data_IF_396759504860
#
_entry.id   IF_396759504860
#
_cell.length_a   1.000
_cell.length_b   1.000
_cell.length_c   1.000
_cell.angle_alpha   90.00
_cell.angle_beta   90.00
_cell.angle_gamma   90.00
#
_symmetry.space_group_name_H-M   'P 1'
#
loop_
_entity.id
_entity.type
_entity.pdbx_description
1 polymer ?
#
# COMPACT_ATOMS: atom_id res chain seq x y z
N UNK A 1 51.97 -3.81 2.98
CA UNK A 1 51.05 -3.78 3.66
C UNK A 1 50.62 -5.07 4.48
N UNK A 2 50.35 -4.66 5.66
CA UNK A 2 50.27 -6.07 6.45
C UNK A 2 48.86 -6.77 6.98
N UNK A 3 48.64 -7.67 6.50
CA UNK A 3 47.30 -8.26 6.60
C UNK A 3 46.37 -7.26 7.54
N UNK A 4 46.45 -6.75 8.52
CA UNK A 4 45.66 -6.02 9.92
C UNK A 4 45.42 -4.63 9.33
N UNK A 5 46.50 -4.14 8.74
CA UNK A 5 45.84 -2.88 7.90
C UNK A 5 45.25 -2.99 6.41
N UNK A 6 45.17 -4.19 5.55
CA UNK A 6 44.01 -4.25 5.09
C UNK A 6 43.06 -4.38 5.47
N UNK A 7 42.54 -5.20 6.87
CA UNK A 7 41.40 -5.51 7.11
C UNK A 7 40.66 -3.97 7.89
N UNK A 8 41.57 -3.50 8.63
CA UNK A 8 40.78 -2.16 9.59
C UNK A 8 41.17 -1.18 8.57
N UNK A 9 41.15 -1.07 7.21
CA UNK A 9 41.08 -0.20 6.11
C UNK A 9 39.39 -0.55 5.44
N UNK A 10 39.27 -1.76 5.07
CA UNK A 10 38.09 -2.25 4.78
C UNK A 10 36.96 -2.10 6.11
N UNK A 11 37.29 -2.05 7.41
CA UNK A 11 35.76 -1.70 8.12
C UNK A 11 35.55 -0.29 7.79
N UNK A 12 36.74 0.42 7.97
CA UNK A 12 36.44 1.76 7.68
C UNK A 12 35.79 2.27 6.60
N UNK A 13 36.21 1.50 4.94
CA UNK A 13 35.03 1.94 3.97
C UNK A 13 33.77 1.01 4.12
N UNK A 14 33.50 -0.28 5.13
CA UNK A 14 32.36 -0.95 5.16
C UNK A 14 31.33 0.27 5.70
N UNK A 15 31.86 1.03 7.15
CA UNK A 15 31.56 1.78 7.74
C UNK A 15 31.07 3.41 7.12
N UNK A 16 31.41 4.04 6.33
CA UNK A 16 31.04 5.05 5.18
C UNK A 16 30.60 4.28 4.40
N UNK A 17 29.32 3.38 4.13
CA UNK A 17 28.43 3.36 3.37
C UNK A 17 27.15 4.08 4.37
N UNK A 18 26.79 4.86 4.04
CA UNK A 18 25.10 5.37 4.51
C UNK A 18 24.42 4.37 3.53
N UNK A 19 24.15 3.32 4.13
CA UNK A 19 23.11 2.38 3.62
C UNK A 19 21.63 3.80 3.66
N UNK A 20 21.15 3.89 2.70
CA UNK A 20 20.29 5.11 2.82
C UNK A 20 18.88 4.23 3.29
N UNK A 21 18.65 4.04 4.32
CA UNK A 21 17.76 3.16 4.97
C UNK A 21 16.64 3.74 4.53
N UNK A 22 15.89 2.92 4.12
CA UNK A 22 14.12 2.86 3.70
C UNK A 22 13.34 3.65 4.54
N UNK A 23 12.90 5.01 4.69
CA UNK A 23 11.83 5.62 5.48
C UNK A 23 10.37 5.00 5.44
N UNK A 24 9.79 4.49 6.36
CA UNK A 24 8.16 4.17 6.49
C UNK A 24 7.29 5.29 6.49
N UNK A 25 6.55 4.95 5.58
CA UNK A 25 5.60 6.34 5.67
C UNK A 25 3.81 5.65 5.55
N UNK A 26 3.67 6.06 6.14
CA UNK A 26 1.96 6.04 6.33
C UNK A 26 0.88 7.13 5.43
N UNK A 27 -0.16 6.63 5.06
CA UNK A 27 -0.69 7.16 3.97
C UNK A 27 -2.32 7.15 4.44
N UNK A 28 -2.95 8.29 4.51
CA UNK A 28 -4.13 8.80 4.94
C UNK A 28 -5.03 9.09 3.87
N UNK A 29 -5.61 8.58 2.71
CA UNK A 29 -6.46 9.41 1.35
C UNK A 29 -8.14 9.50 1.96
N UNK A 30 -9.09 10.44 1.51
CA UNK A 30 -10.27 10.06 1.37
C UNK A 30 -10.61 11.00 0.26
N UNK A 31 -11.40 10.18 -0.46
CA UNK A 31 -12.44 10.89 -1.42
C UNK A 31 -13.64 10.66 -0.97
N UNK A 32 -14.53 12.14 -1.49
CA UNK A 32 -16.24 12.06 -1.94
C UNK A 32 -15.98 11.37 -2.70
N UNK A 33 -17.24 10.48 -2.64
CA UNK A 33 -18.15 10.14 -3.90
C UNK A 33 -19.57 9.53 -3.29
N UNK A 34 -20.45 9.33 -4.37
CA UNK A 34 -21.72 9.12 -4.18
C UNK A 34 -22.42 7.87 -3.76
N UNK A 35 -21.50 7.27 -3.24
CA UNK A 35 -21.79 5.95 -2.40
C UNK A 35 -22.96 6.04 -1.20
N UNK A 36 -22.74 4.75 -0.64
CA UNK A 36 -23.50 4.35 0.70
C UNK A 36 -22.98 5.22 1.78
N UNK A 37 -21.83 5.23 1.89
CA UNK A 37 -20.47 6.15 3.06
C UNK A 37 -21.01 7.42 2.38
N UNK A 38 -21.10 7.99 1.36
CA UNK A 38 -20.81 9.17 1.05
C UNK A 38 -19.30 9.45 0.63
N UNK A 39 -18.44 8.83 0.47
CA UNK A 39 -16.82 8.81 0.97
C UNK A 39 -16.26 7.27 1.14
N UNK A 40 -15.13 7.25 0.71
CA UNK A 40 -14.03 6.11 0.57
C UNK A 40 -13.07 6.60 1.10
N UNK A 41 -12.26 5.86 1.67
CA UNK A 41 -11.18 5.83 2.59
C UNK A 41 -10.38 4.80 2.63
N UNK A 42 -8.71 5.28 1.85
CA UNK A 42 -7.51 4.26 1.73
C UNK A 42 -6.06 4.66 2.94
N UNK A 43 -6.17 3.64 3.91
CA UNK A 43 -5.62 4.10 4.60
C UNK A 43 -3.79 2.86 4.47
N UNK A 44 -2.64 3.50 3.95
CA UNK A 44 -2.17 2.27 3.88
C UNK A 44 -0.56 2.83 4.35
N UNK A 45 0.47 2.44 3.89
CA UNK A 45 1.86 2.64 4.14
C UNK A 45 3.00 2.15 2.92
N UNK A 46 3.83 2.79 2.72
CA UNK A 46 4.82 2.08 1.76
C UNK A 46 6.58 2.81 2.16
N UNK A 47 7.42 1.84 1.80
CA UNK A 47 8.98 2.33 2.24
C UNK A 47 9.39 3.17 1.04
N UNK A 48 10.43 4.27 0.82
CA UNK A 48 11.01 4.97 0.27
C UNK A 48 12.31 5.33 0.75
N UNK A 49 13.21 4.86 -0.22
CA UNK A 49 14.55 4.91 0.02
C UNK A 49 15.47 6.08 -0.83
N UNK A 50 14.32 7.48 -1.17
CA UNK A 50 14.88 8.16 -1.91
C UNK A 50 14.81 8.14 -3.91
N UNK A 51 15.42 6.84 -3.93
CA UNK A 51 14.48 6.54 -5.29
C UNK A 51 13.45 5.82 -6.00
N UNK A 52 12.92 4.50 -5.11
CA UNK A 52 12.03 3.58 -5.39
C UNK A 52 11.03 3.17 -4.22
N UNK A 53 9.69 3.47 -4.29
CA UNK A 53 9.19 3.14 -3.63
C UNK A 53 8.82 1.40 -3.40
N UNK A 54 8.57 0.77 -2.07
CA UNK A 54 8.62 -0.42 -1.97
C UNK A 54 7.52 -0.76 -0.64
N UNK A 55 6.88 -2.08 -0.96
CA UNK A 55 6.07 -2.24 0.27
C UNK A 55 4.54 -1.17 0.16
N UNK A 56 4.56 -1.11 -0.93
CA UNK A 56 3.15 -0.31 -0.93
C UNK A 56 2.00 -1.17 -0.62
N UNK A 57 0.98 -0.98 0.46
CA UNK A 57 -0.12 -1.57 0.34
C UNK A 57 -1.03 -0.88 1.55
N UNK A 58 -2.34 -1.19 1.35
CA UNK A 58 -3.62 -0.49 2.16
C UNK A 58 -5.03 -1.24 2.09
N UNK A 59 -5.39 -0.74 3.23
CA UNK A 59 -7.27 -1.00 3.15
C UNK A 59 -7.87 0.01 2.26
N UNK A 60 -8.55 -0.41 1.59
CA UNK A 60 -9.62 0.90 0.82
C UNK A 60 -10.83 0.12 0.93
N UNK A 61 -12.03 1.50 1.45
CA UNK A 61 -13.20 0.99 2.08
C UNK A 61 -13.96 1.17 0.56
N UNK A 62 -15.03 0.17 0.69
CA UNK A 62 -16.10 -0.18 -0.47
C UNK A 62 -16.92 1.07 0.23
N UNK A 63 -17.29 1.71 -1.69
CA UNK A 63 -18.06 2.84 -1.81
C UNK A 63 -19.36 2.61 -1.58
N UNK A 64 -19.89 1.32 -2.22
CA UNK A 64 -21.16 1.41 -2.63
C UNK A 64 -22.14 0.19 -1.91
N UNK A 65 -21.10 -0.46 -0.85
CA UNK A 65 -21.79 -1.22 -0.23
C UNK A 65 -21.82 -1.16 1.58
N UNK A 66 -22.71 -1.26 2.50
CA UNK A 66 -22.68 -1.64 4.17
C UNK A 66 -22.93 -2.64 4.17
N UNK A 67 -22.24 -2.80 5.11
CA UNK A 67 -22.24 -4.21 6.07
C UNK A 67 -23.32 -4.57 6.34
N UNK A 68 -23.87 -5.73 6.18
CA UNK A 68 -25.31 -6.22 6.73
C UNK A 68 -25.30 -7.98 7.43
N UNK A 69 -25.07 -8.13 8.59
CA UNK A 69 -24.64 -9.46 9.09
C UNK A 69 -26.33 -10.38 8.75
N UNK A 70 -26.90 -10.13 8.24
CA UNK A 70 -27.86 -10.84 7.74
C UNK A 70 -27.54 -11.53 6.72
N UNK A 71 -26.85 -10.73 5.96
CA UNK A 71 -26.46 -11.04 4.72
C UNK A 71 -24.98 -11.90 4.00
N UNK A 72 -24.66 -11.21 5.62
CA UNK A 72 -22.91 -11.46 5.19
C UNK A 72 -22.82 -11.87 6.58
N UNK A 73 -21.84 -13.14 7.00
CA UNK A 73 -21.29 -13.73 8.10
C UNK A 73 -19.71 -12.65 8.68
N UNK A 74 -19.05 -13.40 9.67
CA UNK A 74 -17.99 -12.48 9.99
C UNK A 74 -16.36 -11.96 9.08
N UNK A 75 -16.87 -12.96 8.13
CA UNK A 75 -15.54 -13.19 7.42
C UNK A 75 -16.37 -12.48 5.73
N UNK A 76 -17.50 -12.14 5.27
CA UNK A 76 -17.70 -11.23 4.38
C UNK A 76 -18.19 -12.62 3.47
N UNK A 77 -18.58 -13.67 3.66
CA UNK A 77 -19.13 -14.71 3.39
C UNK A 77 -20.33 -14.38 3.18
N UNK A 78 -21.47 -14.48 1.99
CA UNK A 78 -22.62 -14.20 1.80
C UNK A 78 -23.41 -15.39 2.55
N UNK A 79 -24.26 -14.94 3.89
CA UNK A 79 -25.06 -15.29 4.43
C UNK A 79 -26.72 -15.73 3.60
N UNK A 80 -27.16 -16.77 3.77
CA UNK A 80 -28.68 -16.76 3.00
C UNK A 80 -28.78 -17.08 1.49
N UNK A 81 -27.73 -17.45 1.26
CA UNK A 81 -27.54 -17.63 -0.75
C UNK A 81 -27.52 -17.21 -1.55
N UNK A 82 -26.52 -15.58 -1.35
CA UNK A 82 -26.42 -15.04 -2.04
C UNK A 82 -24.47 -15.64 -2.81
N UNK A 83 -24.82 -16.74 -3.18
CA UNK A 83 -23.30 -17.53 -3.34
C UNK A 83 -22.52 -16.54 -4.38
N UNK A 84 -21.86 -16.13 -4.18
CA UNK A 84 -20.20 -15.80 -4.81
C UNK A 84 -19.25 -15.54 -4.64
N UNK A 85 -17.91 -16.96 -4.75
CA UNK A 85 -17.30 -17.18 -4.33
C UNK A 85 -16.07 -15.93 -5.01
N UNK A 86 -16.78 -15.14 -5.67
CA UNK A 86 -15.66 -14.17 -6.00
C UNK A 86 -15.92 -12.47 -5.25
N UNK A 87 -17.06 -12.85 -3.90
CA UNK A 87 -16.96 -12.10 -2.82
C UNK A 87 -16.62 -11.92 -1.45
N UNK A 88 -16.42 -13.47 -1.05
CA UNK A 88 -16.02 -13.50 0.18
C UNK A 88 -13.90 -13.49 0.07
N UNK A 89 -13.79 -13.63 -1.01
CA UNK A 89 -12.12 -13.56 -1.09
C UNK A 89 -11.34 -12.30 -1.59
N UNK A 90 -12.15 -10.87 -1.58
CA UNK A 90 -11.69 -9.81 -1.88
C UNK A 90 -11.85 -9.09 -1.05
N UNK A 91 -12.95 -9.20 0.02
CA UNK A 91 -13.05 -8.62 1.94
C UNK A 91 -11.90 -8.85 2.74
N UNK A 92 -11.55 -7.63 3.11
CA UNK A 92 -10.56 -7.81 4.26
C UNK A 92 -11.39 -8.58 5.28
N UNK A 93 -11.05 -9.74 6.26
CA UNK A 93 -11.55 -9.94 7.42
C UNK A 93 -11.35 -9.37 8.59
N UNK A 94 -11.62 -7.81 9.21
CA UNK A 94 -11.95 -7.18 10.05
C UNK A 94 -11.52 -8.04 11.44
N UNK A 95 -10.62 -8.18 12.48
CA UNK A 95 -11.10 -8.87 13.85
C UNK A 95 -11.81 -8.08 14.11
N UNK A 96 -12.97 -9.50 14.83
CA UNK A 96 -14.19 -8.28 15.45
C UNK A 96 -15.56 -8.58 14.36
N UNK A 97 -14.99 -8.37 13.11
CA UNK A 97 -16.16 -8.35 11.88
C UNK A 97 -16.56 -6.77 11.84
N UNK A 98 -17.50 -6.45 10.76
CA UNK A 98 -17.82 -5.25 10.88
C UNK A 98 -19.08 -5.20 11.29
N UNK A 99 -19.50 -4.06 11.57
CA UNK A 99 -20.73 -3.16 12.06
C UNK A 99 -21.54 -3.40 10.85
N UNK A 100 -23.30 -3.47 11.77
CA UNK A 100 -24.20 -3.00 10.61
C UNK A 100 -24.20 -1.48 9.54
N UNK A 101 -23.79 -1.45 8.49
CA UNK A 101 -23.91 -0.32 7.42
C UNK A 101 -22.38 -0.25 7.20
N UNK A 102 -21.25 -0.62 8.08
CA UNK A 102 -19.72 -0.59 7.71
C UNK A 102 -19.36 -0.92 6.31
N UNK A 103 -18.87 0.21 5.58
CA UNK A 103 -18.18 -0.66 4.65
C UNK A 103 -17.21 -0.93 4.82
N UNK A 104 -17.28 -2.35 3.71
CA UNK A 104 -16.11 -3.40 4.10
C UNK A 104 -14.82 -2.89 3.35
N UNK A 105 -13.89 -3.89 3.90
CA UNK A 105 -12.44 -3.25 3.52
C UNK A 105 -11.87 -3.79 2.44
N UNK A 106 -11.08 -3.51 1.62
CA UNK A 106 -10.17 -4.08 0.26
C UNK A 106 -9.01 -4.32 0.72
N UNK A 107 -8.10 -5.30 0.71
CA UNK A 107 -6.63 -5.17 0.83
C UNK A 107 -5.69 -5.53 -0.56
N UNK A 108 -5.51 -4.47 -0.37
CA UNK A 108 -4.78 -3.89 -1.46
C UNK A 108 -3.07 -4.05 -1.31
N UNK A 109 -2.49 -5.24 -2.11
CA UNK A 109 -1.19 -5.70 -1.30
C UNK A 109 -0.49 -5.97 -2.66
N UNK A 110 -0.81 -5.51 -3.52
CA UNK A 110 -0.27 -5.91 -5.20
C UNK A 110 0.87 -4.66 -5.54
N UNK A 111 1.51 -4.16 -5.06
CA UNK A 111 2.38 -3.10 -5.89
C UNK A 111 2.91 -3.14 -6.71
N UNK A 112 2.19 -2.93 -8.50
CA UNK A 112 2.35 -3.03 -9.65
C UNK A 112 2.99 -2.37 -10.94
N UNK A 113 2.50 -0.95 -10.46
CA UNK A 113 2.78 0.13 -11.21
C UNK A 113 3.37 1.12 -10.43
N UNK A 114 4.71 1.93 -10.88
CA UNK A 114 5.39 3.05 -10.12
C UNK A 114 5.92 4.16 -11.75
N UNK A 115 6.07 5.03 -11.51
CA UNK A 115 6.38 5.89 -12.24
C UNK A 115 7.07 7.31 -11.69
N UNK A 116 8.04 7.89 -12.27
CA UNK A 116 8.77 9.03 -11.62
C UNK A 116 8.77 10.05 -12.76
N UNK A 117 7.99 11.36 -12.51
CA UNK A 117 8.35 12.47 -13.93
C UNK A 117 8.51 13.86 -12.84
N UNK A 118 10.14 14.05 -13.10
CA UNK A 118 10.31 15.48 -12.29
C UNK A 118 10.36 14.86 -11.09
N UNK A 119 10.02 15.67 -9.93
CA UNK A 119 10.01 15.71 -8.95
C UNK A 119 8.49 14.58 -8.15
N UNK A 120 7.94 14.00 -9.33
CA UNK A 120 6.45 13.46 -8.50
C UNK A 120 6.65 11.91 -8.35
N UNK A 121 6.62 11.57 -7.54
CA UNK A 121 6.48 9.87 -7.89
C UNK A 121 4.75 9.36 -8.18
N UNK A 122 4.70 8.67 -8.79
CA UNK A 122 3.47 7.96 -8.88
C UNK A 122 3.38 6.36 -8.61
N UNK A 123 2.64 5.84 -7.75
CA UNK A 123 2.84 4.46 -7.46
C UNK A 123 1.22 3.99 -7.30
N UNK A 124 1.17 2.75 -7.68
CA UNK A 124 -0.48 1.97 -7.42
C UNK A 124 -0.14 0.33 -6.62
N UNK A 125 -1.40 0.23 -5.80
CA UNK A 125 -1.25 -0.56 -5.16
C UNK A 125 -2.85 -1.12 -5.95
N UNK A 126 -2.76 -3.17 -5.88
CA UNK A 126 -4.11 -3.64 -6.27
C UNK A 126 -4.59 -4.61 -5.74
N UNK A 127 -5.36 -5.27 -5.66
CA UNK A 127 -6.58 -6.29 -5.23
C UNK A 127 -5.92 -7.99 -5.56
N UNK A 128 -6.08 -7.62 -6.73
CA UNK A 128 -5.56 -8.71 -7.81
C UNK A 128 -3.93 -8.34 -8.20
N UNK A 129 -3.47 -9.65 -8.32
CA UNK A 129 -1.77 -9.23 -8.82
C UNK A 129 -2.13 -9.25 -10.41
N UNK A 130 -2.71 -7.88 -11.05
CA UNK A 130 -2.59 -7.59 -12.33
C UNK A 130 -2.88 -5.93 -12.19
N UNK A 131 -2.37 -5.59 -13.13
CA UNK A 131 -2.86 -4.20 -13.66
C UNK A 131 -4.04 -3.73 -14.26
N UNK A 132 -4.87 -4.80 -15.00
CA UNK A 132 -6.40 -4.76 -15.11
C UNK A 132 -7.07 -4.60 -14.51
N UNK A 133 -7.41 -3.36 -14.80
CA UNK A 133 -8.97 -3.41 -13.54
C UNK A 133 -10.09 -2.69 -14.49
N UNK A 134 -9.63 -1.65 -15.31
CA UNK A 134 -10.76 -1.34 -16.54
C UNK A 134 -10.77 -2.29 -17.82
N UNK A 135 -11.94 -1.93 -19.00
CA UNK A 135 -12.66 -2.40 -19.78
C UNK A 135 -11.25 -2.29 -20.94
N UNK A 136 -10.82 -3.36 -21.59
CA UNK A 136 -9.75 -3.33 -22.67
C UNK A 136 -8.33 -3.33 -21.87
N UNK A 137 -8.35 -3.24 -20.62
CA UNK A 137 -7.20 -3.46 -19.78
C UNK A 137 -6.47 -2.37 -19.30
N UNK A 138 -5.49 -2.05 -18.33
CA UNK A 138 -4.99 -1.63 -17.31
C UNK A 138 -6.28 -0.57 -16.65
N UNK A 139 -5.79 0.24 -15.75
CA UNK A 139 -6.34 0.75 -15.04
C UNK A 139 -6.78 2.58 -14.65
N UNK A 140 -6.88 3.25 -15.99
CA UNK A 140 -7.18 3.81 -16.62
C UNK A 140 -8.56 4.41 -16.32
N UNK A 141 -9.14 4.75 -15.07
CA UNK A 141 -10.41 5.23 -14.97
C UNK A 141 -11.02 6.53 -15.57
N UNK A 142 -10.25 7.42 -16.11
CA UNK A 142 -10.44 8.74 -16.45
C UNK A 142 -10.73 8.70 -18.17
N UNK A 143 -10.60 7.43 -18.47
CA UNK A 143 -10.48 7.05 -19.67
C UNK A 143 -11.69 5.99 -19.99
N UNK A 144 -12.03 5.14 -19.16
CA UNK A 144 -13.08 4.30 -18.72
C UNK A 144 -13.40 3.79 -17.70
N UNK A 145 -14.47 4.05 -16.90
CA UNK A 145 -14.90 3.33 -15.29
C UNK A 145 -15.81 2.01 -15.71
N UNK A 146 -15.38 1.43 -17.01
CA UNK A 146 -16.12 0.02 -17.11
C UNK A 146 -15.01 -0.74 -16.58
N UNK A 147 -15.28 -1.98 -15.78
CA UNK A 147 -15.04 -3.17 -15.38
C UNK A 147 -13.98 -4.19 -16.31
N UNK A 148 -12.89 -4.16 -16.20
CA UNK A 148 -12.03 -5.38 -16.80
C UNK A 148 -13.38 -7.06 -17.00
N UNK A 149 -13.51 -7.05 -18.21
CA UNK A 149 -13.94 -8.84 -18.48
C UNK A 149 -15.52 -8.28 -19.03
N UNK A 150 -15.80 -7.20 -18.97
CA UNK A 150 -17.37 -6.27 -20.01
C UNK A 150 -17.37 -5.83 -20.73
N UNK A 151 -19.12 -5.54 -21.51
CA UNK A 151 -18.56 -4.87 -22.48
C UNK A 151 -18.09 -5.72 -23.59
N UNK A 152 -18.19 -7.20 -24.00
CA UNK A 152 -17.65 -7.80 -24.93
C UNK A 152 -16.32 -7.71 -25.19
N UNK A 153 -15.14 -7.31 -24.70
CA UNK A 153 -13.97 -7.03 -24.35
C UNK A 153 -13.18 -8.62 -24.69
N UNK A 154 -14.30 -9.70 -25.07
CA UNK A 154 -13.13 -11.16 -24.56
C UNK A 154 -12.60 -11.17 -23.48
N UNK A 155 -12.33 -10.93 -22.59
CA UNK A 155 -11.79 -10.71 -21.24
C UNK A 155 -12.41 -11.44 -20.43
N UNK A 156 -12.47 -12.27 -19.31
CA UNK A 156 -12.84 -12.65 -18.20
C UNK A 156 -12.47 -11.77 -16.98
N UNK A 157 -13.88 -11.21 -16.14
CA UNK A 157 -13.76 -10.53 -15.21
C UNK A 157 -12.53 -11.17 -13.84
N UNK A 158 -11.79 -9.86 -13.79
CA UNK A 158 -11.21 -10.51 -12.55
C UNK A 158 -11.30 -9.71 -10.89
N UNK A 159 -12.55 -8.80 -11.04
CA UNK A 159 -12.87 -8.06 -9.75
C UNK A 159 -11.82 -7.78 -9.41
N UNK A 160 -10.84 -6.48 -9.42
CA UNK A 160 -9.83 -5.96 -9.43
C UNK A 160 -10.12 -4.22 -8.74
N UNK A 161 -9.44 -4.19 -7.98
CA UNK A 161 -9.76 -2.71 -7.39
C UNK A 161 -8.22 -2.10 -7.34
N UNK A 162 -8.13 -0.95 -7.16
CA UNK A 162 -6.64 0.00 -6.91
C UNK A 162 -6.83 1.01 -5.99
N UNK A 163 -5.80 1.82 -5.57
CA UNK A 163 -5.34 3.26 -5.27
C UNK A 163 -4.39 3.21 -5.69
N UNK A 164 -3.93 4.76 -6.25
CA UNK A 164 -2.63 5.29 -6.69
C UNK A 164 -2.33 6.61 -5.82
N UNK A 165 -0.90 6.89 -5.47
CA UNK A 165 -0.57 7.77 -4.77
C UNK A 165 0.44 8.53 -5.40
N UNK A 166 0.15 9.62 -5.30
CA UNK A 166 1.20 10.34 -5.59
C UNK A 166 1.97 11.56 -4.56
N UNK A 167 3.36 11.57 -4.76
CA UNK A 167 4.01 12.52 -3.50
C UNK A 167 5.31 13.24 -4.42
N UNK A 168 5.41 14.33 -3.59
CA UNK A 168 6.95 14.68 -4.07
C UNK A 168 8.24 14.45 -3.35
N UNK A 169 8.84 13.60 -4.38
CA UNK A 169 10.27 12.92 -3.63
C UNK A 169 11.13 13.83 -2.93
N UNK A 170 10.81 15.26 -2.92
CA UNK A 170 12.08 16.11 -2.65
C UNK A 170 11.46 16.60 -0.79
N UNK A 171 10.06 16.53 -0.75
CA UNK A 171 9.06 16.42 0.37
C UNK A 171 8.42 15.78 0.88
N UNK A 172 7.89 14.53 0.86
CA UNK A 172 7.02 13.27 0.85
C UNK A 172 6.09 13.75 1.79
N UNK A 173 6.14 14.65 3.02
CA UNK A 173 4.95 14.33 3.91
C UNK A 173 4.18 15.93 3.00
N UNK A 174 5.03 16.46 2.19
CA UNK A 174 3.95 17.78 1.79
C UNK A 174 2.91 17.47 0.92
N UNK A 175 1.63 17.32 1.06
CA UNK A 175 0.43 17.04 -0.13
C UNK A 175 0.17 18.04 -0.89
N UNK A 176 0.33 19.70 -0.60
CA UNK A 176 -0.97 20.54 -0.58
C UNK A 176 -0.70 20.54 -2.66
N UNK A 177 0.52 19.79 -3.06
CA UNK A 177 0.62 19.88 -4.47
C UNK A 177 -0.02 18.36 -4.88
N UNK A 178 -0.17 17.49 -4.18
CA UNK A 178 -1.00 16.16 -4.39
C UNK A 178 -1.95 15.25 -4.17
N UNK A 179 -2.59 16.60 -3.24
CA UNK A 179 -4.01 15.92 -2.51
C UNK A 179 -5.13 15.21 -4.04
N UNK A 180 -4.78 16.38 -5.07
CA UNK A 180 -5.88 16.18 -5.97
C UNK A 180 -5.11 15.09 -6.97
N UNK A 181 -4.30 14.96 -6.79
CA UNK A 181 -3.74 13.75 -7.54
C UNK A 181 -3.50 12.00 -7.69
N UNK A 182 -4.67 11.88 -6.59
CA UNK A 182 -4.71 10.71 -6.10
C UNK A 182 -5.91 10.28 -6.85
N UNK A 183 -5.74 8.70 -6.95
CA UNK A 183 -6.57 7.84 -7.76
C UNK A 183 -7.27 6.57 -7.14
N UNK A 184 -8.75 6.30 -7.43
CA UNK A 184 -9.37 5.31 -6.98
C UNK A 184 -10.14 4.36 -7.74
N UNK A 185 -10.02 3.08 -8.04
CA UNK A 185 -11.00 2.54 -8.76
C UNK A 185 -11.10 1.37 -8.13
N UNK A 186 -12.25 1.16 -7.85
CA UNK A 186 -13.06 -0.26 -7.40
C UNK A 186 -13.89 -0.69 -8.42
N UNK A 187 -13.71 -2.10 -8.95
CA UNK A 187 -14.30 -2.70 -10.12
C UNK A 187 -14.81 -4.31 -8.94
N UNK A 188 -14.80 -4.22 -8.14
CA UNK A 188 -14.77 -5.48 -7.38
C UNK A 188 -16.24 -5.70 -7.21
N UNK A 189 -16.90 -6.96 -7.14
CA UNK A 189 -18.19 -6.69 -7.47
C UNK A 189 -19.12 -5.86 -6.45
N UNK A 190 -18.48 -5.32 -5.55
CA UNK A 190 -19.63 -4.54 -4.08
C UNK A 190 -19.25 -3.16 -4.87
N UNK A 191 -18.07 -3.02 -5.24
CA UNK A 191 -18.00 -1.53 -5.94
C UNK A 191 -18.30 -1.25 -7.20
N UNK A 192 -19.46 -2.38 -7.89
CA UNK A 192 -19.87 -1.90 -9.28
C UNK A 192 -20.95 -1.30 -9.03
N UNK A 193 -21.91 -0.37 -9.91
CA UNK A 193 -22.65 0.30 -10.36
C UNK A 193 -23.72 -0.42 -11.12
N UNK A 194 -24.52 -0.81 -10.37
CA UNK A 194 -26.11 -1.29 -11.51
C UNK A 194 -26.57 -2.66 -10.67
N UNK A 195 -26.88 -3.36 -11.06
CA UNK A 195 -27.71 -4.69 -10.64
C UNK A 195 -25.99 -5.33 -10.05
N UNK A 196 -26.51 -5.55 -8.44
CA UNK A 196 -25.64 -6.13 -7.77
C UNK A 196 -25.14 -6.71 -8.31
N UNK A 197 -23.65 -7.10 -8.23
CA UNK A 197 -22.94 -8.19 -8.79
C UNK A 197 -22.13 -8.38 -9.96
N UNK A 198 -23.26 -7.69 -10.96
CA UNK A 198 -23.47 -7.81 -12.34
C UNK A 198 -23.26 -6.37 -13.21
N UNK A 199 -22.91 -5.41 -12.49
CA UNK A 199 -22.96 -4.03 -13.00
C UNK A 199 -21.50 -3.71 -13.52
N UNK A 200 -21.66 -3.32 -14.83
CA UNK A 200 -20.74 -3.21 -15.47
C UNK A 200 -19.69 -1.78 -15.74
N UNK A 201 -20.46 -0.59 -14.33
CA UNK A 201 -19.46 0.45 -14.16
C UNK A 201 -18.96 0.12 -13.15
N UNK A 202 -17.85 0.53 -12.21
CA UNK A 202 -17.35 0.57 -11.08
C UNK A 202 -17.34 1.80 -10.48
N UNK A 203 -16.54 1.89 -9.01
CA UNK A 203 -16.83 3.40 -8.34
C UNK A 203 -15.37 3.68 -8.65
N UNK A 204 -15.20 4.96 -9.37
CA UNK A 204 -13.64 5.50 -8.97
C UNK A 204 -14.22 7.04 -8.50
N UNK A 205 -12.88 7.67 -7.94
CA UNK A 205 -12.63 8.77 -7.92
C UNK A 205 -11.68 9.46 -8.81
N UNK A 206 -11.20 10.64 -8.90
CA UNK A 206 -9.64 11.54 -9.45
C UNK A 206 -10.60 12.97 -9.75
N UNK A 207 -9.25 14.17 -10.04
CA UNK A 207 -9.71 14.73 -10.24
C UNK A 207 -10.34 14.81 -11.58
N UNK A 208 -11.44 16.14 -11.25
CA UNK A 208 -12.58 16.17 -12.32
C UNK A 208 -13.89 15.20 -12.31
N UNK A 209 -13.49 14.28 -11.27
CA UNK A 209 -15.06 13.86 -10.77
C UNK A 209 -15.02 12.13 -11.53
N UNK A 210 -14.76 11.79 -10.71
CA UNK A 210 -15.43 9.92 -10.70
C UNK A 210 -17.06 9.44 -11.18
N UNK A 211 -16.69 8.47 -11.10
CA UNK A 211 -18.38 7.51 -11.02
C UNK A 211 -19.09 8.59 -9.53
N UNK A 212 -20.61 8.82 -9.77
CA UNK A 212 -21.46 9.26 -8.90
C UNK A 212 -20.72 10.95 -8.32
N UNK A 213 -20.35 11.51 -8.58
CA UNK A 213 -19.23 12.47 -8.62
C UNK A 213 -18.43 12.39 -7.28
N UNK A 214 -17.23 11.20 -7.53
CA UNK A 214 -16.33 10.55 -6.96
C UNK A 214 -15.13 11.74 -7.25
N UNK A 215 -14.38 12.43 -6.17
CA UNK A 215 -13.30 13.43 -5.69
C UNK A 215 -12.28 12.88 -4.83
N UNK A 216 -11.16 13.26 -5.03
CA UNK A 216 -10.07 13.23 -4.02
C UNK A 216 -10.75 14.50 -2.99
N UNK A 217 -10.71 14.34 -1.94
CA UNK A 217 -10.97 15.37 -0.32
C UNK A 217 -9.85 15.42 0.00
N UNK A 218 -9.22 14.44 0.64
CA UNK A 218 -7.83 14.51 1.69
C UNK A 218 -6.99 13.59 0.94
N UNK A 219 -5.84 14.14 1.37
CA UNK A 219 -3.93 13.23 1.70
C UNK A 219 -3.29 13.52 2.43
N UNK A 220 -2.91 12.62 3.43
CA UNK A 220 -1.83 13.00 4.48
C UNK A 220 -0.67 12.04 4.53
N UNK A 221 0.23 12.10 4.40
CA UNK A 221 1.48 11.20 4.29
C UNK A 221 2.35 11.79 5.73
N UNK A 222 2.55 10.35 6.33
CA UNK A 222 3.35 10.69 7.60
C UNK A 222 4.52 9.88 7.98
N UNK A 223 5.72 10.22 8.20
CA UNK A 223 6.30 9.36 8.47
C UNK A 223 6.42 8.44 9.47
N UNK A 224 7.15 7.51 9.54
CA UNK A 224 6.71 6.37 10.74
C UNK A 224 7.98 6.86 11.58
N UNK A 225 8.15 7.36 12.64
CA UNK A 225 9.05 7.48 13.62
C UNK A 225 9.97 6.03 13.75
N UNK A 226 11.33 6.09 13.25
CA UNK A 226 12.03 4.76 13.58
C UNK A 226 12.20 4.43 14.83
N UNK A 227 11.71 3.86 15.53
CA UNK A 227 11.92 2.95 16.86
C UNK A 227 13.61 2.98 17.13
N UNK A 228 13.58 4.04 18.53
CA UNK A 228 15.34 4.31 18.29
C UNK A 228 15.68 2.75 19.31
N UNK A 229 16.06 1.69 18.06
CA UNK A 229 16.82 0.06 18.78
C UNK A 229 17.25 0.79 20.24
N UNK A 230 17.36 0.50 21.39
CA UNK A 230 17.83 1.06 22.71
C UNK A 230 19.07 -0.01 23.03
N UNK A 231 20.16 0.86 22.09
CA UNK A 231 21.65 0.44 22.95
C UNK A 231 21.86 -0.42 22.85
N UNK A 232 21.45 -1.52 22.19
CA UNK A 232 21.62 -3.20 22.02
C UNK A 232 22.95 -3.39 21.50
N UNK A 233 23.27 -2.45 19.79
CA UNK A 233 24.19 -2.82 19.00
C UNK A 233 25.43 -2.20 19.31
N UNK A 234 25.20 -0.92 20.09
CA UNK A 234 26.33 -0.52 20.70
C UNK A 234 27.21 -1.43 21.85
N UNK A 235 26.14 -2.30 22.65
CA UNK A 235 26.29 -3.10 23.74
C UNK A 235 27.29 -4.39 23.75
N UNK A 236 26.91 -4.99 22.32
CA UNK A 236 27.36 -5.97 21.78
C UNK A 236 28.34 -5.64 20.71
N UNK A 237 28.42 -4.38 20.52
CA UNK A 237 29.61 -4.19 19.30
C UNK A 237 30.97 -3.39 20.02
N UNK A 238 30.51 -3.41 21.33
CA UNK A 238 31.89 -3.38 22.46
C UNK A 238 32.60 -4.12 23.07
N UNK A 239 31.16 -5.38 23.14
CA UNK A 239 31.57 -6.92 23.77
C UNK A 239 32.45 -7.91 22.81
N UNK A 240 32.02 -7.56 21.66
CA UNK A 240 32.87 -8.39 20.62
C UNK A 240 34.67 -7.81 20.43
N UNK A 241 34.32 -6.20 20.54
CA UNK A 241 35.82 -5.79 20.54
C UNK A 241 36.96 -5.56 21.41
N UNK A 242 36.21 -5.95 22.78
CA UNK A 242 36.94 -6.05 23.89
C UNK A 242 37.40 -7.50 24.05
N UNK A 243 36.38 -8.72 23.44
CA UNK A 243 37.23 -10.03 23.45
C UNK A 243 38.38 -10.28 22.29
N UNK A 244 38.13 -9.47 21.53
CA UNK A 244 39.46 -9.54 20.59
C UNK A 244 40.89 -8.81 21.10
N UNK A 245 40.28 -7.95 22.17
CA UNK A 245 41.51 -7.17 22.69
C UNK A 245 42.27 -7.91 24.21
N UNK A 246 41.71 -8.79 24.28
CA UNK A 246 41.84 -9.23 26.04
C UNK A 246 42.93 -10.50 25.41
N UNK A 247 43.38 -10.63 24.34
CA UNK A 247 44.14 -12.02 23.90
C UNK A 247 45.64 -11.72 23.92
N UNK A 248 45.99 -10.91 24.88
CA UNK A 248 47.45 -10.60 24.66
C UNK A 248 48.09 -11.43 25.63
N UNK A 249 48.41 -13.05 25.84
CA UNK A 249 49.09 -13.56 26.67
C UNK A 249 50.68 -12.91 27.16
N UNK A 250 50.38 -13.19 28.51
CA UNK A 250 51.83 -12.30 29.40
C UNK A 250 52.77 -13.65 28.73
N UNK A 251 54.10 -13.66 28.27
CA UNK A 251 55.07 -14.51 28.11
C UNK A 251 55.78 -14.31 29.64
N UNK A 252 55.50 -14.94 30.57
CA UNK A 252 56.87 -15.07 31.64
C UNK A 252 57.70 -15.96 31.19
N UNK A 253 58.91 -15.08 31.67
CA UNK A 253 60.36 -15.95 31.48
C UNK A 253 60.88 -16.40 32.93
N UNK A 254 60.96 -17.32 32.87
CA UNK A 254 62.21 -18.09 34.18
C UNK A 254 62.93 -17.94 33.95
N UNK A 255 63.75 -17.64 35.44
CA UNK A 255 65.11 -17.66 36.14
C UNK A 255 65.96 -18.36 35.80
#
# INVERSE_FOLDING_TARGET
MNLKSKLAAAMVLAANVSMAQAATYNVSAAFTDGGVQGQTVFNGSFDWDGSTVSNFSGLLSESMFGWNGTAFDSNGSAAGGMNGAAYSTNVFAQPGGYALNEAPLLNLTNQLASSTSGSLVTVSTFLQNSTDVVTGGGYDVTATPMAYGTMGDGNSRNYNAFFTLVFDSTNVTDTSATADQIVYGDMTSLGLMGPMLTGAMGMTAFLGGGSMGGAPLSLSITEVAAVPLPGAVWLFGGALLSLFGANRRKSVLPA
#
